data_IF_446876000477
#
_entry.id   IF_446876000477
#
_cell.length_a   1.000
_cell.length_b   1.000
_cell.length_c   1.000
_cell.angle_alpha   90.00
_cell.angle_beta   90.00
_cell.angle_gamma   90.00
#
_symmetry.space_group_name_H-M   'P 1'
#
loop_
_entity.id
_entity.type
_entity.pdbx_description
1 polymer ?
#
# COMPACT_ATOMS: atom_id res chain seq x y z
N UNK A 1 -14.21 -2.30 9.74
CA UNK A 1 -13.05 -1.99 8.99
C UNK A 1 -12.03 -3.30 8.88
N UNK A 2 -11.36 -3.66 7.93
CA UNK A 2 -10.99 -4.96 8.10
C UNK A 2 -10.36 -5.15 8.96
N UNK A 3 -10.28 -6.41 9.13
CA UNK A 3 -9.35 -6.84 10.38
C UNK A 3 -8.00 -6.81 10.11
N UNK A 4 -7.53 -7.38 8.88
CA UNK A 4 -6.53 -7.28 8.55
C UNK A 4 -6.04 -6.79 7.13
N UNK A 5 -4.95 -6.39 6.70
CA UNK A 5 -4.99 -6.00 5.33
C UNK A 5 -3.37 -5.76 5.02
N UNK A 6 -3.55 -5.86 3.55
CA UNK A 6 -1.53 -5.56 2.97
C UNK A 6 -2.01 -3.99 1.77
N UNK A 7 -1.23 -3.58 1.89
CA UNK A 7 -0.85 -2.92 0.39
C UNK A 7 0.44 -3.01 -0.14
N UNK A 8 0.59 -3.31 -1.05
CA UNK A 8 1.76 -3.68 -1.88
C UNK A 8 2.16 -3.13 -3.59
N UNK A 9 3.11 -3.04 -4.02
CA UNK A 9 3.44 -2.24 -5.20
C UNK A 9 3.23 -3.64 -6.39
N UNK A 10 2.83 -3.65 -7.29
CA UNK A 10 2.66 -4.71 -8.46
C UNK A 10 2.55 -3.97 -9.72
N UNK A 11 3.01 -4.91 -10.97
CA UNK A 11 2.74 -4.50 -12.23
C UNK A 11 0.86 -4.23 -12.27
N UNK A 12 0.55 -3.82 -14.16
CA UNK A 12 -0.60 -3.67 -14.06
C UNK A 12 -1.35 -5.13 -13.96
N UNK A 13 -0.45 -6.31 -14.26
CA UNK A 13 -1.09 -7.89 -14.69
C UNK A 13 -1.60 -8.53 -12.94
N UNK A 14 -1.04 -7.56 -11.93
CA UNK A 14 -1.19 -8.57 -10.47
C UNK A 14 0.00 -8.67 -10.22
N UNK A 15 1.49 -8.89 -10.34
CA UNK A 15 2.35 -9.68 -10.30
C UNK A 15 3.58 -8.42 -9.47
N UNK A 16 3.89 -8.89 -8.27
CA UNK A 16 4.91 -8.10 -7.33
C UNK A 16 5.81 -7.87 -8.36
N UNK A 17 6.48 -6.56 -7.86
CA UNK A 17 7.28 -5.78 -8.45
C UNK A 17 8.78 -6.52 -8.47
N UNK A 18 9.56 -6.71 -8.99
CA UNK A 18 11.10 -6.98 -8.17
C UNK A 18 11.64 -5.91 -7.55
N UNK A 19 12.51 -6.23 -6.00
CA UNK A 19 12.97 -4.73 -5.62
C UNK A 19 13.97 -5.20 -5.29
N UNK A 20 15.48 -4.71 -4.89
CA UNK A 20 16.22 -4.86 -4.26
C UNK A 20 16.39 -4.97 -2.57
N UNK A 21 15.39 -4.51 -2.24
CA UNK A 21 15.26 -4.40 -0.41
C UNK A 21 14.45 -6.06 -0.31
N UNK A 22 13.91 -6.54 -0.88
CA UNK A 22 12.64 -7.58 -0.62
C UNK A 22 11.69 -7.11 0.13
N UNK A 23 11.39 -5.80 0.11
CA UNK A 23 9.89 -5.47 0.74
C UNK A 23 9.43 -4.99 -0.37
N UNK A 24 8.37 -5.88 -0.13
CA UNK A 24 7.24 -5.84 -1.33
C UNK A 24 6.07 -4.97 -0.78
N UNK A 25 5.67 -4.98 -0.03
CA UNK A 25 4.64 -4.23 0.93
C UNK A 25 4.43 -4.23 2.28
N UNK A 26 3.77 -3.69 2.77
CA UNK A 26 3.07 -3.52 4.54
C UNK A 26 2.12 -3.78 4.57
N UNK A 27 1.77 -4.64 5.86
CA UNK A 27 0.60 -5.53 6.43
C UNK A 27 -0.45 -4.50 7.79
N UNK A 28 -1.26 -4.38 8.09
CA UNK A 28 -1.77 -4.07 9.16
C UNK A 28 -0.96 -3.63 10.37
N UNK A 29 -0.36 -4.99 10.27
CA UNK A 29 0.24 -4.97 11.93
C UNK A 29 1.77 -4.51 11.97
N UNK A 30 2.53 -4.32 10.51
CA UNK A 30 3.83 -3.95 10.43
C UNK A 30 3.63 -2.85 10.24
N UNK A 31 2.98 -1.85 9.62
CA UNK A 31 3.08 -0.48 9.13
C UNK A 31 3.63 0.48 10.03
N UNK A 32 4.61 1.11 9.99
CA UNK A 32 4.78 2.27 10.93
C UNK A 32 3.14 3.34 11.37
N UNK A 33 2.73 3.25 12.35
CA UNK A 33 1.97 4.50 12.65
C UNK A 33 2.08 5.40 12.79
N UNK A 34 1.52 6.47 12.97
CA UNK A 34 2.34 7.99 13.80
C UNK A 34 0.64 7.96 14.73
N UNK A 35 1.21 8.94 15.74
CA UNK A 35 0.32 8.97 17.17
C UNK A 35 -1.52 9.09 16.28
N UNK A 36 -2.14 8.57 17.10
CA UNK A 36 -3.84 8.88 16.08
C UNK A 36 -3.90 7.55 15.16
N UNK A 37 -2.68 6.61 14.77
CA UNK A 37 -3.54 5.32 14.72
C UNK A 37 -2.67 5.57 12.52
N UNK A 38 -2.89 6.72 12.06
CA UNK A 38 -2.72 6.99 10.88
C UNK A 38 -1.44 6.98 10.79
N UNK A 39 -1.35 6.44 9.05
CA UNK A 39 -0.39 6.08 8.39
C UNK A 39 -0.39 6.66 6.84
N UNK A 40 1.10 6.65 6.70
CA UNK A 40 1.18 7.70 5.03
C UNK A 40 2.56 6.19 4.87
N UNK A 41 2.27 5.90 3.41
CA UNK A 41 2.95 5.24 2.78
C UNK A 41 3.51 6.24 1.45
N UNK A 42 5.46 6.41 1.37
CA UNK A 42 5.96 6.76 0.47
C UNK A 42 6.36 6.06 -0.41
N UNK A 43 6.21 6.54 -2.10
CA UNK A 43 6.65 5.37 -3.24
C UNK A 43 7.55 6.38 -3.96
N UNK A 44 8.50 6.38 -3.96
CA UNK A 44 9.57 6.18 -4.60
C UNK A 44 11.11 5.28 -5.03
N UNK A 45 11.89 6.24 -5.71
CA UNK A 45 12.85 5.09 -5.90
C UNK A 45 13.79 4.78 -5.28
N UNK A 46 13.91 5.88 -4.57
CA UNK A 46 15.32 6.17 -3.79
C UNK A 46 14.45 5.92 -2.30
N UNK A 47 15.36 5.48 -1.28
CA UNK A 47 15.28 5.65 -0.11
C UNK A 47 14.62 6.55 0.33
N UNK A 48 13.39 6.51 1.20
CA UNK A 48 12.36 7.02 2.10
C UNK A 48 12.43 6.92 3.45
N UNK A 49 12.48 8.15 4.65
CA UNK A 49 12.48 7.03 5.88
C UNK A 49 11.56 6.85 6.12
N UNK A 50 10.72 5.49 7.35
CA UNK A 50 9.60 5.11 7.73
C UNK A 50 9.03 4.16 6.96
N UNK A 51 7.63 3.81 6.36
CA UNK A 51 7.00 3.58 5.30
C UNK A 51 7.44 3.95 4.00
N UNK A 52 8.35 3.19 3.24
CA UNK A 52 8.69 3.04 1.90
C UNK A 52 8.82 1.85 0.96
N UNK A 53 7.83 2.23 0.13
CA UNK A 53 8.39 1.56 -0.97
C UNK A 53 9.08 1.64 -2.30
N UNK A 54 9.73 0.91 -2.67
CA UNK A 54 10.26 1.08 -4.33
C UNK A 54 9.60 0.32 -5.54
N UNK A 55 9.14 0.87 -6.62
CA UNK A 55 8.77 0.32 -7.76
C UNK A 55 10.45 0.12 -8.31
N UNK A 56 11.34 -0.17 -8.07
CA UNK A 56 12.64 -0.36 -8.53
C UNK A 56 12.67 0.21 -9.85
N UNK A 57 13.08 -0.59 -10.77
CA UNK A 57 13.37 -0.11 -12.25
C UNK A 57 11.56 -0.12 -12.87
N UNK A 58 10.51 0.10 -12.43
CA UNK A 58 9.28 -0.18 -12.99
C UNK A 58 9.14 1.17 -13.60
N UNK A 59 8.46 1.14 -14.34
CA UNK A 59 7.97 2.88 -15.32
C UNK A 59 6.10 2.84 -14.65
N UNK A 60 5.83 1.42 -14.84
CA UNK A 60 4.67 1.49 -14.97
C UNK A 60 4.27 0.93 -13.65
N UNK A 61 3.23 0.56 -12.62
CA UNK A 61 2.56 -0.11 -11.40
C UNK A 61 1.34 -0.13 -11.09
N UNK A 62 0.93 -0.41 -9.78
CA UNK A 62 -0.60 -0.28 -9.05
C UNK A 62 0.00 -0.54 -7.59
N UNK A 63 -0.88 0.54 -7.56
CA UNK A 63 -0.97 -0.04 -5.83
C UNK A 63 -2.19 -0.97 -5.11
N UNK A 64 -1.80 -2.48 -4.40
CA UNK A 64 -3.22 -3.13 -4.22
C UNK A 64 -2.96 -3.07 -2.83
N UNK A 65 -4.23 -2.84 -2.59
CA UNK A 65 -4.90 -2.58 -1.27
C UNK A 65 -5.48 -3.64 -1.49
N UNK A 66 -5.20 -5.07 -0.35
CA UNK A 66 -5.97 -5.92 -0.33
C UNK A 66 -7.15 -6.38 1.41
N UNK A 67 -8.40 -6.38 1.35
CA UNK A 67 -9.08 -6.54 2.40
C UNK A 67 -8.93 -7.54 2.83
N UNK A 68 -8.56 -8.30 4.37
CA UNK A 68 -8.94 -9.74 4.56
C UNK A 68 -9.79 -9.47 5.71
N UNK A 69 -11.29 -9.51 5.67
CA UNK A 69 -11.87 -9.81 6.17
C UNK A 69 -13.19 -10.88 6.37
N UNK A 70 -13.78 -11.29 7.76
CA UNK A 70 -15.13 -12.28 7.85
C UNK A 70 -16.27 -11.13 7.15
N UNK A 71 -16.56 -11.58 5.60
CA UNK A 71 -17.98 -10.98 5.46
C UNK A 71 -18.69 -11.31 6.06
N UNK A 72 -19.73 -10.35 7.08
CA UNK A 72 -20.79 -10.47 7.47
C UNK A 72 -22.10 -10.69 6.71
N UNK A 73 -21.87 -10.08 4.88
CA UNK A 73 -22.75 -9.63 4.33
C UNK A 73 -21.29 -9.70 3.22
N UNK A 74 -22.13 -10.43 1.78
CA UNK A 74 -21.49 -10.56 0.62
C UNK A 74 -21.79 -9.21 0.03
N UNK A 75 -22.55 -8.81 0.01
CA UNK A 75 -23.43 -7.42 -0.52
C UNK A 75 -22.52 -6.33 -0.43
N UNK A 76 -21.74 -6.01 1.12
CA UNK A 76 -21.57 -4.70 1.73
C UNK A 76 -20.20 -4.73 0.53
N UNK A 77 -20.26 -3.76 -0.24
CA UNK A 77 -19.76 -2.77 -0.63
C UNK A 77 -18.32 -2.33 -0.13
N UNK A 78 -17.45 -1.72 0.15
CA UNK A 78 -16.51 -0.90 1.06
C UNK A 78 -16.83 0.49 0.26
N UNK A 79 -16.98 1.79 0.97
CA UNK A 79 -17.48 2.79 0.67
C UNK A 79 -15.78 3.64 -0.08
N UNK A 80 -15.77 4.16 -1.37
CA UNK A 80 -14.58 4.08 -1.77
C UNK A 80 -13.77 5.60 -0.95
N UNK A 81 -14.69 6.27 -0.57
CA UNK A 81 -14.27 7.54 -0.10
C UNK A 81 -13.81 7.51 1.24
N UNK A 82 -13.85 5.89 2.28
CA UNK A 82 -13.07 5.84 3.67
C UNK A 82 -11.57 4.94 3.09
N UNK A 83 -11.21 4.85 1.35
CA UNK A 83 -9.84 4.35 1.14
C UNK A 83 -8.53 5.19 1.42
N UNK A 84 -7.44 4.76 1.52
CA UNK A 84 -6.55 5.81 1.60
C UNK A 84 -6.25 6.32 0.27
N UNK A 85 -5.53 8.08 0.11
CA UNK A 85 -5.95 8.43 -1.12
C UNK A 85 -4.05 8.62 -1.67
N UNK A 86 -4.11 8.01 -3.19
CA UNK A 86 -2.83 8.28 -3.94
C UNK A 86 -3.04 9.64 -3.77
N UNK A 87 -1.73 10.29 -3.87
CA UNK A 87 -1.36 12.25 -4.30
C UNK A 87 0.27 11.88 -4.49
N UNK A 88 0.10 12.56 -6.22
CA UNK A 88 1.42 13.21 -6.43
C UNK A 88 2.48 13.91 -5.59
N UNK A 89 3.64 13.52 -4.87
CA UNK A 89 4.05 14.57 -4.37
C UNK A 89 5.12 15.16 -5.30
N UNK A 90 5.85 16.36 -5.09
CA UNK A 90 7.00 16.63 -5.68
C UNK A 90 8.09 16.03 -5.87
N UNK A 91 9.33 16.06 -7.30
CA UNK A 91 10.31 15.75 -6.90
C UNK A 91 11.47 16.28 -6.29
N UNK A 92 12.32 15.89 -5.75
CA UNK A 92 13.51 15.38 -4.96
C UNK A 92 14.64 16.29 -6.15
#
# INVERSE_FOLDING_TARGET
AARFWTIALANPHGRLLANPTERYGYSSVDVLRSEGGAFEIDVAREARPGNWLSPGEAKDFVVMLRLYDTPLDIESAPDPNSFPKIVKLGCA
#
